data_IF_803066513418
#
_entry.id   IF_803066513418
#
_cell.length_a   1.000
_cell.length_b   1.000
_cell.length_c   1.000
_cell.angle_alpha   90.00
_cell.angle_beta   90.00
_cell.angle_gamma   90.00
#
_symmetry.space_group_name_H-M   'P 1'
#
loop_
_entity.id
_entity.type
_entity.pdbx_description
1 polymer ?
#
# COMPACT_ATOMS: atom_id res chain seq x y z
N UNK A 1 -16.93 15.61 4.10
CA UNK A 1 -18.03 15.59 5.16
C UNK A 1 -19.10 14.25 5.11
N UNK A 2 -19.18 13.13 3.83
CA UNK A 2 -19.53 11.88 4.07
C UNK A 2 -19.36 11.01 5.28
N UNK A 3 -17.62 10.70 5.70
CA UNK A 3 -17.30 10.21 6.95
C UNK A 3 -17.82 11.28 8.18
N UNK A 4 -17.79 12.15 8.17
CA UNK A 4 -18.48 12.75 9.46
C UNK A 4 -19.70 12.34 9.64
N UNK A 5 -20.77 12.35 9.49
CA UNK A 5 -22.07 12.18 9.02
C UNK A 5 -21.71 9.99 9.27
N UNK A 6 -21.27 9.31 8.96
CA UNK A 6 -20.85 8.20 9.16
C UNK A 6 -20.09 7.82 11.29
N UNK A 7 -20.02 8.67 11.45
CA UNK A 7 -19.09 8.61 12.51
C UNK A 7 -17.63 7.72 12.46
N UNK A 8 -16.98 8.06 11.53
CA UNK A 8 -15.82 7.37 11.12
C UNK A 8 -14.47 7.87 11.44
N UNK A 9 -14.53 10.10 11.79
CA UNK A 9 -13.65 10.30 12.20
C UNK A 9 -13.08 9.85 13.11
N UNK A 10 -11.77 9.86 13.55
CA UNK A 10 -10.93 9.76 14.64
C UNK A 10 -11.00 8.19 14.91
N UNK A 11 -10.98 7.09 13.53
CA UNK A 11 -11.05 5.99 13.17
C UNK A 11 -10.01 5.28 12.35
N UNK A 12 -9.34 4.20 12.76
CA UNK A 12 -8.55 3.70 11.63
C UNK A 12 -9.17 3.23 10.58
N UNK A 13 -10.31 2.84 10.68
CA UNK A 13 -11.34 2.40 9.29
C UNK A 13 -11.72 3.91 8.59
N UNK A 14 -11.71 4.72 8.99
CA UNK A 14 -11.79 6.00 8.17
C UNK A 14 -10.85 6.71 7.45
N UNK A 15 -9.85 6.32 8.30
CA UNK A 15 -8.20 6.39 7.44
C UNK A 15 -7.99 5.20 6.49
N UNK A 16 -8.60 4.09 6.83
CA UNK A 16 -8.25 3.12 5.95
C UNK A 16 -9.20 3.28 4.87
N UNK A 17 -10.31 3.66 4.55
CA UNK A 17 -10.66 4.12 3.40
C UNK A 17 -10.87 5.06 2.65
N UNK A 18 -10.34 5.95 3.60
CA UNK A 18 -9.74 7.66 3.00
C UNK A 18 -8.53 7.40 1.73
N UNK A 19 -7.71 6.41 3.07
CA UNK A 19 -5.94 6.15 1.85
C UNK A 19 -6.19 5.05 1.26
N UNK A 20 -7.53 4.02 1.08
CA UNK A 20 -7.77 3.42 -0.19
C UNK A 20 -8.32 3.96 -1.43
N UNK A 21 -9.34 4.91 -1.06
CA UNK A 21 -9.52 6.44 -1.98
C UNK A 21 -8.46 6.79 -3.10
N UNK A 22 -7.66 7.66 -1.60
CA UNK A 22 -6.58 8.15 -2.33
C UNK A 22 -4.98 7.39 -3.31
N UNK A 23 -5.02 5.82 -3.20
CA UNK A 23 -4.30 4.71 -3.73
C UNK A 23 -4.84 3.96 -4.74
N UNK A 24 -5.98 3.62 -4.40
CA UNK A 24 -6.83 3.05 -5.68
C UNK A 24 -6.70 3.38 -7.12
N UNK A 25 -6.58 4.72 -7.69
CA UNK A 25 -6.71 5.18 -8.72
C UNK A 25 -5.10 4.35 -9.36
N UNK A 26 -4.36 4.81 -8.80
CA UNK A 26 -2.53 4.30 -8.49
C UNK A 26 -2.71 2.69 -8.84
N UNK A 27 -3.08 2.18 -7.85
CA UNK A 27 -3.21 0.38 -7.69
C UNK A 27 -3.63 -0.03 -9.25
N UNK A 28 -5.21 0.57 -9.86
CA UNK A 28 -5.95 0.27 -10.89
C UNK A 28 -5.03 0.34 -12.36
N UNK A 29 -3.96 1.15 -11.99
CA UNK A 29 -3.36 1.89 -12.94
C UNK A 29 -2.15 1.12 -13.38
N UNK A 30 -1.40 0.60 -12.38
CA UNK A 30 -0.38 -0.65 -12.36
C UNK A 30 -0.84 -1.74 -12.40
N UNK A 31 -1.90 -1.77 -11.92
CA UNK A 31 -2.64 -3.36 -12.58
C UNK A 31 -2.83 -3.54 -13.83
N UNK A 32 -3.18 -2.79 -14.34
CA UNK A 32 -4.15 -2.74 -16.01
C UNK A 32 -2.86 -2.32 -16.99
N UNK A 33 -1.85 -2.08 -16.68
CA UNK A 33 -0.29 -1.60 -17.08
C UNK A 33 -0.33 -3.60 -17.52
N UNK A 34 0.01 -4.07 -16.18
CA UNK A 34 0.45 -5.01 -16.29
C UNK A 34 -0.56 -6.64 -16.99
N UNK A 35 -1.77 -6.52 -16.80
CA UNK A 35 -2.52 -7.13 -17.47
C UNK A 35 -2.51 -6.88 -19.27
N UNK A 36 -2.34 -5.65 -19.50
CA UNK A 36 -1.97 -5.51 -20.89
C UNK A 36 -0.89 -6.00 -21.83
N UNK A 37 0.00 -6.50 -20.38
CA UNK A 37 1.15 -7.22 -21.27
C UNK A 37 0.78 -9.35 -21.00
N UNK A 38 0.28 -9.05 -20.24
CA UNK A 38 -0.50 -10.66 -20.47
C UNK A 38 -1.34 -11.23 -21.75
N UNK A 39 -0.50 -12.28 -22.58
CA UNK A 39 -1.16 -13.01 -23.70
C UNK A 39 -2.94 -13.24 -23.20
N UNK A 40 -3.75 -13.08 -23.94
CA UNK A 40 -5.36 -13.50 -23.89
C UNK A 40 -5.38 -15.18 -24.12
N UNK A 41 -5.07 -15.43 -24.35
CA UNK A 41 -4.32 -16.74 -24.85
C UNK A 41 -4.71 -17.51 -24.07
N UNK A 42 -4.07 -16.99 -22.73
CA UNK A 42 -3.80 -18.07 -21.62
C UNK A 42 -5.16 -18.25 -21.20
N UNK A 43 -6.32 -17.21 -21.16
CA UNK A 43 -7.65 -17.06 -20.52
C UNK A 43 -8.45 -17.99 -21.60
N UNK A 44 -8.00 -17.92 -22.92
CA UNK A 44 -9.15 -18.77 -24.08
C UNK A 44 -8.47 -20.26 -23.49
N UNK A 45 -7.72 -20.76 -23.43
CA UNK A 45 -7.08 -22.12 -23.11
C UNK A 45 -7.20 -22.45 -22.17
N UNK A 46 -7.55 -21.66 -20.71
CA UNK A 46 -8.04 -22.35 -19.82
C UNK A 46 -9.97 -22.55 -19.79
N UNK A 47 -10.55 -22.03 -20.39
CA UNK A 47 -11.96 -21.74 -20.80
C UNK A 47 -11.86 -22.76 -21.46
N UNK A 48 -10.88 -23.31 -22.92
CA UNK A 48 -11.11 -24.22 -23.67
C UNK A 48 -11.26 -25.58 -22.81
N UNK A 49 -10.06 -25.68 -21.24
CA UNK A 49 -10.10 -27.02 -20.70
C UNK A 49 -11.42 -26.56 -19.21
N UNK A 50 -12.54 -26.40 -19.60
CA UNK A 50 -13.49 -25.85 -18.54
C UNK A 50 -13.92 -25.04 -17.69
N UNK A 51 -12.55 -24.70 -17.04
CA UNK A 51 -12.61 -23.62 -16.28
C UNK A 51 -13.41 -22.14 -16.06
N UNK A 52 -14.15 -22.50 -15.22
CA UNK A 52 -15.11 -21.16 -14.82
C UNK A 52 -14.59 -19.84 -14.87
N UNK A 53 -14.89 -18.84 -15.35
CA UNK A 53 -14.53 -17.46 -15.49
C UNK A 53 -14.01 -17.07 -13.88
N UNK A 54 -14.39 -17.22 -12.83
CA UNK A 54 -14.09 -17.37 -11.69
C UNK A 54 -12.78 -18.23 -11.20
N UNK A 55 -12.88 -19.08 -11.71
CA UNK A 55 -11.54 -20.08 -11.97
C UNK A 55 -10.23 -19.78 -12.52
N UNK A 56 -10.91 -19.35 -13.64
CA UNK A 56 -9.47 -18.26 -14.23
C UNK A 56 -8.76 -16.86 -13.34
N UNK A 57 -9.59 -16.23 -13.18
CA UNK A 57 -8.97 -15.19 -12.38
C UNK A 57 -8.49 -15.70 -11.07
N UNK A 58 -8.36 -16.79 -10.37
CA UNK A 58 -8.10 -17.35 -8.90
C UNK A 58 -6.84 -17.64 -9.59
N UNK A 59 -6.84 -18.96 -10.15
CA UNK A 59 -5.78 -19.54 -10.83
C UNK A 59 -4.92 -19.34 -11.70
N UNK A 60 -5.23 -18.32 -12.68
CA UNK A 60 -4.02 -18.21 -13.63
C UNK A 60 -4.03 -16.43 -13.13
N UNK A 61 -5.13 -15.65 -13.23
CA UNK A 61 -5.12 -14.07 -13.47
C UNK A 61 -4.07 -13.49 -12.38
N UNK A 62 -4.49 -13.61 -11.03
CA UNK A 62 -4.55 -13.26 -9.86
C UNK A 62 -2.77 -13.71 -9.44
N UNK A 63 -2.78 -15.44 -9.86
CA UNK A 63 -1.19 -15.53 -9.36
C UNK A 63 -0.08 -14.88 -10.63
N UNK A 64 -0.55 -14.99 -11.72
CA UNK A 64 0.27 -14.62 -12.41
C UNK A 64 0.48 -12.79 -12.24
N UNK A 65 -0.20 -12.06 -11.77
CA UNK A 65 -0.45 -10.62 -11.61
C UNK A 65 0.20 -10.55 -9.67
N UNK A 66 0.57 -11.63 -9.19
CA UNK A 66 1.07 -11.32 -8.11
C UNK A 66 2.21 -10.38 -7.36
N UNK A 67 3.28 -10.70 -8.32
CA UNK A 67 4.27 -9.48 -8.85
C UNK A 67 3.79 -7.96 -8.78
N UNK A 68 3.36 -7.93 -9.82
CA UNK A 68 2.39 -6.49 -10.09
C UNK A 68 1.71 -6.09 -8.71
N UNK A 69 0.87 -7.08 -7.99
CA UNK A 69 -0.23 -7.01 -6.87
C UNK A 69 1.13 -6.50 -6.02
N UNK A 70 2.31 -7.45 -5.58
CA UNK A 70 2.85 -7.00 -4.21
C UNK A 70 4.06 -5.62 -4.44
N UNK A 71 4.13 -5.26 -5.99
CA UNK A 71 5.26 -3.89 -6.22
C UNK A 71 3.81 -2.85 -5.87
N UNK A 72 2.48 -3.02 -6.43
CA UNK A 72 1.46 -1.67 -6.21
C UNK A 72 1.61 -1.84 -4.85
N UNK A 73 0.91 -2.97 -3.83
CA UNK A 73 0.96 -3.00 -2.56
C UNK A 73 1.82 -2.09 -1.88
N UNK A 74 3.10 -2.52 -2.19
CA UNK A 74 4.47 -1.89 -1.37
C UNK A 74 4.42 -0.19 -1.57
N UNK A 75 4.25 0.33 -3.16
CA UNK A 75 3.75 1.40 -3.37
C UNK A 75 2.93 2.09 -2.25
N UNK A 76 1.59 1.56 -2.32
CA UNK A 76 0.62 2.37 -1.74
C UNK A 76 0.79 2.68 -0.37
N UNK A 77 1.49 1.44 0.25
CA UNK A 77 1.91 1.51 1.95
C UNK A 77 3.06 2.62 1.82
N UNK A 78 3.98 2.41 1.11
CA UNK A 78 4.88 3.56 0.72
C UNK A 78 4.21 5.21 1.16
N UNK A 79 3.63 5.46 0.09
CA UNK A 79 2.42 6.73 0.19
C UNK A 79 1.71 6.72 1.51
N UNK A 80 0.85 5.78 1.93
CA UNK A 80 -0.13 5.84 2.82
C UNK A 80 0.82 5.89 4.41
N UNK A 81 1.97 5.44 4.54
CA UNK A 81 3.06 5.43 5.89
C UNK A 81 3.54 7.12 5.82
N UNK A 82 3.88 7.95 5.01
CA UNK A 82 4.15 9.21 4.64
C UNK A 82 2.58 10.25 4.41
N UNK A 83 1.16 9.83 4.46
CA UNK A 83 0.80 10.50 4.30
C UNK A 83 0.40 11.23 5.58
N UNK A 84 -0.03 12.93 5.50
CA UNK A 84 -0.02 13.69 6.53
C UNK A 84 -1.33 14.03 6.55
N UNK A 85 -1.89 14.60 5.23
CA UNK A 85 -3.17 15.66 4.89
C UNK A 85 -4.06 14.77 5.73
N UNK A 86 -4.51 13.84 4.92
CA UNK A 86 -5.65 13.05 5.14
C UNK A 86 -5.90 12.75 6.45
N UNK A 87 -4.79 11.96 7.24
CA UNK A 87 -4.94 11.85 8.44
C UNK A 87 -4.82 13.48 9.28
N UNK A 88 -4.21 14.22 9.36
CA UNK A 88 -4.19 15.42 10.35
C UNK A 88 -5.97 16.16 10.01
N UNK A 89 -6.86 15.69 8.95
CA UNK A 89 -8.08 15.94 8.62
C UNK A 89 -9.19 15.01 9.34
N UNK A 90 -8.76 13.83 9.41
CA UNK A 90 -9.39 12.71 9.79
C UNK A 90 -9.63 12.34 11.38
N UNK A 91 -8.11 12.78 11.86
CA UNK A 91 -7.91 12.21 13.35
C UNK A 91 -7.35 13.27 14.46
N UNK A 92 -8.14 13.35 15.34
CA UNK A 92 -7.86 13.88 16.83
C UNK A 92 -7.41 13.15 17.96
N UNK A 93 -7.71 11.99 18.23
CA UNK A 93 -7.19 11.17 19.65
C UNK A 93 -6.11 10.58 19.11
N UNK A 94 -5.07 10.47 20.29
CA UNK A 94 -4.05 9.27 20.12
C UNK A 94 -4.58 7.96 19.83
N UNK A 95 -5.73 7.54 19.33
CA UNK A 95 -6.02 5.88 18.78
C UNK A 95 -6.05 5.57 17.53
N UNK A 96 -6.38 6.74 16.72
CA UNK A 96 -6.01 6.99 15.31
C UNK A 96 -5.09 7.43 14.79
N UNK A 97 -4.31 8.44 15.56
CA UNK A 97 -2.81 8.97 15.05
C UNK A 97 -1.68 8.79 14.33
N UNK A 98 -1.56 9.11 13.13
CA UNK A 98 -0.90 8.22 12.39
C UNK A 98 0.64 8.92 12.66
N UNK A 99 2.15 8.57 12.58
CA UNK A 99 2.79 8.65 13.22
C UNK A 99 3.52 10.34 12.93
N UNK A 100 3.02 10.40 11.12
CA UNK A 100 3.23 12.10 10.51
C UNK A 100 2.58 12.50 11.21
N UNK A 101 1.37 12.60 11.74
CA UNK A 101 0.20 13.61 12.60
C UNK A 101 0.97 13.64 13.93
N UNK A 102 1.70 13.01 14.65
CA UNK A 102 2.35 13.12 15.76
C UNK A 102 3.37 13.47 15.50
N UNK A 103 4.26 13.14 14.65
CA UNK A 103 5.59 14.59 14.55
C UNK A 103 5.29 15.82 14.57
N UNK A 104 4.19 16.17 14.25
CA UNK A 104 3.74 17.26 13.92
C UNK A 104 3.26 18.06 15.47
N UNK A 105 2.73 17.18 16.17
CA UNK A 105 2.89 17.99 17.72
C UNK A 105 3.83 18.11 18.37
N UNK A 106 4.90 17.93 18.23
CA UNK A 106 6.18 18.35 18.98
C UNK A 106 6.79 19.61 18.76
N UNK A 107 6.25 19.99 17.22
CA UNK A 107 6.77 21.72 17.39
C UNK A 107 5.45 22.33 17.66
N UNK A 108 5.83 22.59 19.03
CA UNK A 108 4.68 23.27 20.00
C UNK A 108 5.26 24.73 20.22
N UNK A 109 4.39 25.51 21.04
CA UNK A 109 4.89 27.08 21.11
C UNK A 109 6.06 27.34 22.23
N UNK A 110 6.55 25.97 22.93
CA UNK A 110 7.76 25.47 24.02
C UNK A 110 8.86 25.95 23.05
N UNK A 111 9.14 25.48 22.00
CA UNK A 111 9.97 25.21 20.90
C UNK A 111 10.18 23.77 20.43
N UNK A 112 10.52 22.97 19.87
CA UNK A 112 10.81 21.91 19.35
C UNK A 112 11.52 21.19 19.42
N UNK A 113 11.50 19.59 20.14
CA UNK A 113 11.65 18.74 20.77
C UNK A 113 12.05 17.78 20.22
N UNK A 114 13.56 18.57 19.89
CA UNK A 114 14.08 17.40 19.26
C UNK A 114 14.48 16.45 19.00
N UNK A 115 15.18 15.75 20.52
CA UNK A 115 15.15 14.42 20.98
C UNK A 115 13.94 13.34 20.67
N UNK A 116 12.35 14.24 20.96
CA UNK A 116 11.40 12.74 21.18
C UNK A 116 11.17 12.99 19.48
N UNK A 117 11.78 13.81 18.67
CA UNK A 117 11.01 13.99 17.10
C UNK A 117 11.79 13.12 16.61
N UNK A 118 13.50 12.96 16.96
CA UNK A 118 14.56 11.67 16.10
C UNK A 118 14.16 10.96 16.86
N UNK A 119 14.08 10.22 17.91
CA UNK A 119 13.69 9.10 18.59
C UNK A 119 12.24 8.69 17.99
N UNK A 120 11.21 8.92 17.94
CA UNK A 120 9.91 8.66 16.94
C UNK A 120 10.22 8.00 15.70
N UNK A 121 11.20 9.67 14.49
CA UNK A 121 11.46 9.16 13.01
C UNK A 121 12.38 7.92 13.64
N UNK A 122 13.17 7.72 13.95
CA UNK A 122 14.40 6.53 14.34
C UNK A 122 12.97 5.15 14.08
N UNK A 123 12.03 4.94 15.36
CA UNK A 123 11.24 3.91 15.24
C UNK A 123 10.81 3.84 14.07
N UNK A 124 9.63 5.19 13.59
CA UNK A 124 8.98 4.66 12.54
C UNK A 124 9.68 4.57 11.02
N UNK A 125 10.90 3.91 11.39
CA UNK A 125 11.76 3.84 10.07
C UNK A 125 11.40 2.10 10.07
N UNK A 126 11.20 1.15 11.15
CA UNK A 126 11.28 0.32 11.18
C UNK A 126 10.28 -0.28 9.99
N UNK A 127 9.39 0.18 10.24
CA UNK A 127 8.52 -1.21 9.01
C UNK A 127 8.86 -0.53 7.52
N UNK A 128 9.29 0.61 7.63
CA UNK A 128 9.70 0.50 5.82
C UNK A 128 10.96 -0.23 5.70
N UNK A 129 11.77 -0.18 6.68
CA UNK A 129 13.38 -1.16 6.88
C UNK A 129 12.68 -2.55 6.51
N UNK A 130 11.58 -2.97 7.46
CA UNK A 130 11.53 -4.82 6.98
C UNK A 130 10.69 -4.73 5.92
N UNK A 131 9.67 -3.89 5.89
CA UNK A 131 9.50 -4.29 4.64
C UNK A 131 10.29 -4.44 3.17
N UNK A 132 11.04 -3.62 2.76
CA UNK A 132 12.23 -3.75 1.76
C UNK A 132 13.03 -4.67 2.47
N UNK A 133 13.40 -5.35 3.38
CA UNK A 133 14.45 -6.42 3.50
C UNK A 133 13.37 -7.13 3.29
N UNK A 134 12.36 -7.52 3.32
CA UNK A 134 11.05 -8.84 2.81
C UNK A 134 11.42 -8.72 0.84
N UNK A 135 10.89 -7.45 0.44
CA UNK A 135 11.07 -7.14 -1.13
C UNK A 135 12.07 -7.66 -1.81
N UNK A 136 13.61 -7.22 -1.04
CA UNK A 136 14.86 -7.37 -1.84
C UNK A 136 15.36 -8.84 -1.91
N UNK A 137 14.77 -9.78 -1.64
CA UNK A 137 14.78 -11.31 -1.69
C UNK A 137 14.14 -12.13 -2.92
N UNK A 138 12.87 -10.73 -3.29
CA UNK A 138 12.12 -11.20 -4.69
C UNK A 138 12.70 -10.69 -5.65
N UNK A 139 13.12 -9.35 -5.48
CA UNK A 139 13.92 -8.87 -6.68
C UNK A 139 15.26 -9.74 -7.04
N UNK A 140 16.01 -9.64 -6.20
CA UNK A 140 17.17 -11.18 -6.28
C UNK A 140 17.18 -12.25 -6.82
N UNK A 141 16.10 -12.72 -6.39
CA UNK A 141 15.53 -14.11 -7.56
C UNK A 141 14.41 -14.11 -8.74
N UNK A 142 14.19 -12.74 -9.04
CA UNK A 142 13.85 -11.95 -10.88
C UNK A 142 15.33 -11.66 -11.23
N UNK A 143 15.96 -10.98 -10.78
CA UNK A 143 17.57 -11.17 -11.31
C UNK A 143 18.03 -12.40 -12.09
N UNK A 144 18.11 -13.64 -10.94
CA UNK A 144 18.51 -14.73 -11.40
C UNK A 144 18.25 -15.41 -12.25
N UNK A 145 16.86 -15.56 -12.29
CA UNK A 145 16.13 -16.23 -13.36
C UNK A 145 16.12 -15.55 -14.85
N UNK A 146 16.15 -14.38 -14.82
CA UNK A 146 16.07 -13.26 -16.24
C UNK A 146 17.28 -13.34 -16.63
N UNK A 147 18.68 -13.59 -15.84
CA UNK A 147 19.82 -13.56 -16.33
C UNK A 147 20.11 -15.10 -16.93
N UNK A 148 19.29 -16.02 -17.43
CA UNK A 148 19.32 -17.15 -17.75
C UNK A 148 18.75 -16.98 -18.83
N UNK A 149 18.33 -16.17 -20.01
CA UNK A 149 17.57 -16.16 -21.13
C UNK A 149 18.22 -15.38 -21.94
#
# INVERSE_FOLDING_TARGET
LLLAKVKLIDSIFGLVVAYTTLTLPFAIWMLTSYFAEVPRELDEAALLEGCSRFQVLTKIVIPLAAPSIAAAAVLCFMFCWNEFIAALMLTYTEKAQTVAVALSTFKGSKGVAYGQMAALTTVSMIPIMALVLIIQRYIVRGLTFGALK
#
